data_IF_253564956852
#
_entry.id   IF_253564956852
#
_cell.length_a   1.000
_cell.length_b   1.000
_cell.length_c   1.000
_cell.angle_alpha   90.00
_cell.angle_beta   90.00
_cell.angle_gamma   90.00
#
_symmetry.space_group_name_H-M   'P 1'
#
loop_
_entity.id
_entity.type
_entity.pdbx_description
1 polymer ?
#
# COMPACT_ATOMS: atom_id res chain seq x y z
N UNK A 1 31.28 -7.93 -12.92
CA UNK A 1 31.75 -6.16 -13.65
C UNK A 1 31.28 -5.21 -12.47
N UNK A 2 32.80 -4.21 -12.76
CA UNK A 2 32.21 -3.39 -11.78
C UNK A 2 32.01 -2.07 -12.34
N UNK A 3 30.65 -1.71 -11.52
CA UNK A 3 30.20 -0.68 -11.89
C UNK A 3 30.52 1.17 -11.61
N UNK A 4 30.98 1.24 -12.83
CA UNK A 4 31.96 2.44 -12.67
C UNK A 4 31.34 3.46 -13.19
N UNK A 5 30.47 4.85 -12.70
CA UNK A 5 30.37 5.91 -13.06
C UNK A 5 31.21 6.75 -13.59
N UNK A 6 31.06 7.45 -15.01
CA UNK A 6 32.13 8.48 -15.12
C UNK A 6 31.82 9.49 -14.69
N UNK A 7 30.73 10.44 -13.99
CA UNK A 7 30.67 10.94 -13.06
C UNK A 7 30.39 10.61 -11.73
N UNK A 8 30.37 11.28 -10.63
CA UNK A 8 30.32 11.32 -9.21
C UNK A 8 29.01 10.90 -9.19
N UNK A 9 28.38 9.64 -8.97
CA UNK A 9 27.19 9.40 -8.17
C UNK A 9 27.27 9.39 -7.16
N UNK A 10 26.16 10.26 -6.32
CA UNK A 10 25.56 10.30 -5.29
C UNK A 10 24.67 10.01 -4.72
N UNK A 11 24.34 8.91 -3.96
CA UNK A 11 23.44 8.30 -3.52
C UNK A 11 23.05 8.47 -2.26
N UNK A 12 22.09 8.97 -1.43
CA UNK A 12 22.02 9.81 -0.18
C UNK A 12 20.29 9.45 -0.14
N UNK A 13 20.54 8.45 1.09
CA UNK A 13 18.79 7.89 1.88
C UNK A 13 18.62 9.25 2.91
N UNK A 14 16.93 9.36 2.63
CA UNK A 14 16.41 10.55 2.94
C UNK A 14 15.76 9.80 4.45
N UNK A 15 15.04 8.60 3.93
CA UNK A 15 13.92 7.95 4.95
C UNK A 15 14.15 6.65 5.09
N UNK A 16 13.93 5.81 5.80
CA UNK A 16 14.10 4.52 5.48
C UNK A 16 12.65 4.26 6.72
N UNK A 17 11.81 3.90 6.14
CA UNK A 17 10.25 3.32 7.20
C UNK A 17 10.16 1.45 7.50
N UNK A 18 10.18 1.47 8.50
CA UNK A 18 10.26 0.04 8.84
C UNK A 18 8.82 -0.80 8.93
N UNK A 19 8.65 -1.90 8.82
CA UNK A 19 7.32 -2.34 8.78
C UNK A 19 6.31 -2.14 9.52
N UNK A 20 6.56 -1.61 11.16
CA UNK A 20 5.87 -1.42 11.68
C UNK A 20 5.67 0.28 11.74
N UNK A 21 6.12 0.63 10.84
CA UNK A 21 5.22 2.43 10.11
C UNK A 21 6.65 3.46 11.30
N UNK A 22 7.57 2.63 12.01
CA UNK A 22 9.08 3.78 12.33
C UNK A 22 9.48 4.48 11.34
N UNK A 23 9.98 5.69 11.17
CA UNK A 23 10.56 6.57 10.27
C UNK A 23 11.61 6.48 11.01
N UNK A 24 13.44 6.30 10.17
CA UNK A 24 14.65 6.86 10.38
C UNK A 24 15.43 7.22 9.32
N UNK A 25 15.89 8.23 9.17
CA UNK A 25 16.24 9.30 8.83
C UNK A 25 15.78 10.98 8.54
N UNK A 26 16.18 11.94 8.22
CA UNK A 26 16.23 13.36 7.74
C UNK A 26 14.28 13.32 7.59
N UNK A 27 14.47 12.50 6.55
CA UNK A 27 13.14 12.43 5.68
C UNK A 27 12.70 14.03 5.32
N UNK A 28 13.36 15.14 4.77
CA UNK A 28 13.96 15.90 3.56
C UNK A 28 13.37 16.04 3.07
N UNK A 29 12.51 15.04 2.16
CA UNK A 29 11.42 15.11 0.74
C UNK A 29 9.61 15.23 1.29
N UNK A 30 9.77 14.83 2.90
CA UNK A 30 8.40 14.86 3.77
C UNK A 30 7.67 13.37 3.07
N UNK A 31 8.28 12.49 3.02
CA UNK A 31 7.98 10.92 2.80
C UNK A 31 6.76 10.44 3.28
N UNK A 32 7.38 10.48 4.81
CA UNK A 32 6.84 10.22 6.18
C UNK A 32 4.93 10.68 6.14
N UNK A 33 4.39 12.26 5.96
CA UNK A 33 3.25 12.10 5.30
C UNK A 33 2.37 11.24 4.91
N UNK A 34 3.33 10.92 3.64
CA UNK A 34 2.59 10.05 2.30
C UNK A 34 2.53 8.62 2.82
N UNK A 35 4.01 8.13 3.46
CA UNK A 35 3.67 6.95 3.34
C UNK A 35 2.92 6.54 4.79
N UNK A 36 2.56 7.80 5.47
CA UNK A 36 1.80 7.26 6.88
C UNK A 36 0.44 7.13 6.29
N UNK A 37 -0.11 8.26 5.39
CA UNK A 37 -1.22 8.63 4.47
C UNK A 37 -1.95 6.79 3.75
N UNK A 38 -0.51 6.26 2.89
CA UNK A 38 -0.78 5.27 2.51
C UNK A 38 -0.54 3.90 3.39
N UNK A 39 -0.32 4.16 4.29
CA UNK A 39 -0.06 2.79 5.30
C UNK A 39 -1.46 2.95 6.27
N UNK A 40 -2.31 3.90 6.31
CA UNK A 40 -3.56 4.34 7.20
C UNK A 40 -4.70 3.63 6.21
N UNK A 41 -4.31 3.97 4.94
CA UNK A 41 -5.64 3.70 4.03
C UNK A 41 -5.45 2.17 3.69
N UNK A 42 -4.48 1.37 3.91
CA UNK A 42 -3.98 0.38 3.41
C UNK A 42 -4.72 -0.96 5.00
N UNK A 43 -4.43 -0.75 6.07
CA UNK A 43 -4.70 -0.94 7.36
C UNK A 43 -6.24 -0.84 7.24
N UNK A 44 -6.86 0.14 7.19
CA UNK A 44 -8.28 0.68 7.19
C UNK A 44 -8.97 -0.49 6.53
N UNK A 45 -8.29 -0.63 4.94
CA UNK A 45 -8.77 -1.26 3.99
C UNK A 45 -8.71 -3.00 3.92
N UNK A 46 -7.39 -3.31 5.24
CA UNK A 46 -7.28 -4.80 5.60
C UNK A 46 -7.97 -5.15 6.46
N UNK A 47 -8.80 -4.11 7.48
CA UNK A 47 -9.15 -4.34 8.25
C UNK A 47 -11.09 -4.59 7.96
N UNK A 48 -11.43 -3.68 7.14
CA UNK A 48 -12.86 -4.08 6.51
C UNK A 48 -12.57 -4.99 5.82
N UNK A 49 -11.75 -5.99 4.70
CA UNK A 49 -11.79 -7.22 4.45
C UNK A 49 -11.93 -8.31 5.13
N UNK A 50 -11.06 -8.11 6.29
CA UNK A 50 -10.83 -8.85 7.40
C UNK A 50 -12.54 -9.05 8.26
N UNK A 51 -12.87 -8.16 8.63
CA UNK A 51 -14.35 -7.72 9.05
C UNK A 51 -15.49 -8.76 8.71
N UNK A 52 -15.37 -8.67 7.06
CA UNK A 52 -15.79 -9.15 5.94
C UNK A 52 -16.06 -10.66 6.13
N UNK A 53 -14.82 -11.13 6.32
CA UNK A 53 -14.27 -12.43 5.97
C UNK A 53 -14.37 -12.81 7.60
N UNK A 54 -14.40 -12.43 8.54
CA UNK A 54 -14.89 -13.12 9.82
C UNK A 54 -16.52 -13.39 10.04
N UNK A 55 -17.32 -12.08 9.02
CA UNK A 55 -18.50 -12.30 9.29
C UNK A 55 -18.99 -13.63 8.28
N UNK A 56 -18.31 -14.39 7.84
CA UNK A 56 -18.13 -15.31 7.13
C UNK A 56 -18.61 -14.88 5.64
N UNK A 57 -18.55 -13.69 5.01
CA UNK A 57 -18.48 -13.48 4.04
C UNK A 57 -17.13 -14.20 2.76
N UNK A 58 -17.42 -14.67 1.63
CA UNK A 58 -16.75 -15.43 0.58
C UNK A 58 -15.43 -14.47 0.26
N UNK A 59 -14.56 -14.84 -0.09
CA UNK A 59 -13.34 -13.87 -0.52
C UNK A 59 -14.06 -13.26 -1.44
N UNK A 60 -14.52 -13.45 -2.82
CA UNK A 60 -15.05 -12.51 -3.54
C UNK A 60 -15.87 -11.33 -2.85
N UNK A 61 -17.02 -11.60 -2.25
CA UNK A 61 -17.66 -10.69 -1.42
C UNK A 61 -16.68 -10.15 -0.78
N UNK A 62 -15.45 -10.17 -0.11
CA UNK A 62 -15.06 -9.34 1.09
C UNK A 62 -14.06 -8.64 -0.21
N UNK A 63 -13.96 -9.19 -1.10
CA UNK A 63 -12.99 -7.96 -2.23
C UNK A 63 -13.63 -7.18 -3.09
N UNK A 64 -15.06 -7.13 -2.91
CA UNK A 64 -16.17 -6.11 -3.95
C UNK A 64 -15.31 -4.80 -3.52
N UNK A 65 -15.86 -4.29 -2.25
CA UNK A 65 -15.38 -3.19 -1.78
C UNK A 65 -13.85 -2.91 -2.59
N UNK A 66 -12.55 -3.25 -2.70
CA UNK A 66 -11.48 -3.39 -3.25
C UNK A 66 -11.76 -3.43 -5.15
N UNK A 67 -12.48 -3.76 -5.75
CA UNK A 67 -13.45 -3.75 -7.23
C UNK A 67 -13.83 -2.73 -7.28
N UNK A 68 -14.91 -2.16 -6.67
CA UNK A 68 -15.73 -0.68 -6.74
C UNK A 68 -14.50 0.57 -6.78
N UNK A 69 -13.77 0.42 -5.61
CA UNK A 69 -12.42 1.39 -5.94
C UNK A 69 -11.94 1.60 -6.93
N UNK A 70 -11.20 0.21 -7.74
CA UNK A 70 -10.33 -0.32 -8.71
C UNK A 70 -11.52 0.14 -10.34
N UNK A 71 -12.80 0.38 -9.77
CA UNK A 71 -13.73 0.90 -11.22
C UNK A 71 -14.20 2.15 -11.04
N UNK A 72 -13.56 2.94 -10.00
CA UNK A 72 -13.96 4.38 -10.44
C UNK A 72 -12.85 5.24 -10.95
N UNK A 73 -12.70 6.48 -11.78
CA UNK A 73 -11.99 6.93 -12.45
C UNK A 73 -10.71 7.27 -11.87
N UNK A 74 -9.25 7.10 -11.72
CA UNK A 74 -8.32 7.67 -11.85
C UNK A 74 -8.77 8.90 -11.68
N UNK A 75 -7.87 9.50 -10.12
CA UNK A 75 -7.63 10.41 -10.26
C UNK A 75 -5.69 11.17 -10.04
N UNK A 76 -5.46 12.09 -10.15
CA UNK A 76 -4.11 12.06 -10.13
C UNK A 76 -4.20 12.69 -8.27
N UNK A 77 -2.94 12.31 -7.88
CA UNK A 77 -2.26 12.47 -6.04
C UNK A 77 -2.47 13.95 -5.99
N UNK A 78 -2.26 14.87 -7.39
CA UNK A 78 -2.17 16.00 -6.23
C UNK A 78 -3.45 16.46 -6.52
N UNK A 79 -4.61 16.25 -7.12
CA UNK A 79 -6.03 16.85 -7.30
C UNK A 79 -6.89 16.14 -5.91
N UNK A 80 -6.45 14.96 -5.57
CA UNK A 80 -7.16 14.31 -4.40
C UNK A 80 -6.07 13.27 -3.44
N UNK A 81 -5.51 13.71 -2.84
CA UNK A 81 -4.68 12.31 -1.88
C UNK A 81 -5.30 11.65 -1.71
N UNK A 82 -6.56 11.83 -0.83
CA UNK A 82 -7.06 11.25 0.30
C UNK A 82 -8.16 10.14 -0.65
N UNK A 83 -8.11 10.10 -2.00
CA UNK A 83 -8.78 9.02 -2.81
C UNK A 83 -7.66 8.37 -3.44
N UNK A 84 -6.47 9.06 -3.67
CA UNK A 84 -5.24 8.17 -4.12
C UNK A 84 -4.61 7.20 -3.64
N UNK A 85 -4.52 7.24 -1.82
CA UNK A 85 -3.85 6.38 -1.39
C UNK A 85 -4.94 5.19 -0.97
N UNK A 86 -6.10 5.10 -0.99
CA UNK A 86 -7.20 4.04 -0.91
C UNK A 86 -6.99 3.16 -2.27
N UNK A 87 -7.07 4.09 -3.36
CA UNK A 87 -6.61 3.19 -4.65
C UNK A 87 -5.67 2.84 -4.73
N UNK A 88 -4.54 3.06 -4.35
CA UNK A 88 -2.93 2.54 -4.48
C UNK A 88 -3.08 1.33 -3.52
N UNK A 89 -4.08 1.09 -1.97
CA UNK A 89 -4.29 0.24 -1.41
C UNK A 89 -4.88 -1.33 -1.88
N UNK A 90 -5.90 -0.90 -2.90
CA UNK A 90 -6.86 -1.50 -3.16
C UNK A 90 -5.98 -2.31 -4.60
N UNK A 91 -5.54 -1.46 -5.10
CA UNK A 91 -4.25 -2.17 -6.11
C UNK A 91 -3.44 -3.18 -5.76
N UNK A 92 -2.65 -2.93 -4.63
CA UNK A 92 -1.96 -3.84 -4.25
C UNK A 92 -2.58 -5.32 -3.71
N UNK A 93 -3.73 -4.38 -2.65
CA UNK A 93 -4.63 -6.19 -2.06
C UNK A 93 -5.32 -6.98 -3.51
N UNK A 94 -5.50 -6.00 -4.65
CA UNK A 94 -5.81 -6.95 -5.61
C UNK A 94 -4.57 -8.06 -6.40
N UNK A 95 -3.72 -7.65 -6.65
CA UNK A 95 -1.96 -7.90 -6.77
C UNK A 95 -2.04 -8.87 -5.89
N UNK A 96 -1.91 -9.31 -4.62
CA UNK A 96 -1.93 -10.04 -3.47
C UNK A 96 -3.08 -11.33 -3.87
N UNK A 97 -4.21 -11.02 -3.89
CA UNK A 97 -5.10 -11.83 -4.25
C UNK A 97 -4.54 -12.27 -5.96
N UNK A 98 -4.27 -11.95 -7.00
CA UNK A 98 -3.84 -12.47 -8.08
C UNK A 98 -2.77 -13.43 -8.13
N UNK A 99 -1.79 -12.82 -6.98
CA UNK A 99 -0.76 -13.88 -7.10
C UNK A 99 -0.66 -14.77 -5.99
N UNK A 100 -0.91 -15.00 -5.16
CA UNK A 100 -1.47 -15.69 -3.89
C UNK A 100 -2.53 -16.56 -3.55
N UNK A 101 -3.93 -15.96 -4.38
CA UNK A 101 -5.21 -16.44 -4.11
C UNK A 101 -5.43 -16.29 -2.83
N UNK A 102 -6.19 -17.34 -1.98
CA UNK A 102 -6.28 -17.55 -0.55
C UNK A 102 -5.40 -17.20 0.19
N UNK A 103 -4.71 -17.08 0.08
CA UNK A 103 -2.94 -16.93 0.87
C UNK A 103 -2.95 -15.81 0.98
N UNK A 104 -3.20 -14.64 0.11
CA UNK A 104 -3.52 -13.80 0.39
C UNK A 104 -3.69 -12.89 1.67
N UNK A 105 -4.96 -13.31 1.93
CA UNK A 105 -5.22 -13.26 3.28
C UNK A 105 -4.47 -13.12 4.43
N UNK A 106 -3.76 -14.29 4.63
CA UNK A 106 -2.90 -14.38 5.46
C UNK A 106 -1.73 -13.48 5.42
N UNK A 107 -1.15 -13.12 4.28
CA UNK A 107 -0.20 -12.06 4.10
C UNK A 107 -0.65 -10.54 4.70
N UNK A 108 -1.84 -10.48 4.05
CA UNK A 108 -2.45 -9.07 4.55
C UNK A 108 -2.51 -9.12 5.88
N UNK A 109 -2.59 -10.03 6.75
CA UNK A 109 -3.42 -9.92 7.84
C UNK A 109 -1.70 -9.70 8.62
N UNK A 110 -0.46 -10.18 8.45
CA UNK A 110 0.51 -9.96 9.12
C UNK A 110 1.35 -8.78 8.17
N UNK A 111 0.20 -8.13 7.58
CA UNK A 111 0.71 -6.52 7.12
C UNK A 111 0.25 -5.87 7.95
N UNK A 112 -0.78 -5.52 9.01
CA UNK A 112 -1.26 -4.85 9.48
C UNK A 112 -0.72 -4.46 10.73
#
# INVERSE_FOLDING_TARGET
MAWRPKAALEIEIDAVILNDGTLLGADRSDLAADFTAYFRAKQDLYRELMNLLDGGSSLEKAFRPIKSILSERPEPYRRNPSRFYPRLAAQDAQLWRERYGEASVNLMKQSM
#
